data_IF_411010236341
#
_entry.id   IF_411010236341
#
_cell.length_a   1.000
_cell.length_b   1.000
_cell.length_c   1.000
_cell.angle_alpha   90.00
_cell.angle_beta   90.00
_cell.angle_gamma   90.00
#
_symmetry.space_group_name_H-M   'P 1'
#
loop_
_entity.id
_entity.type
_entity.pdbx_description
1 polymer ?
#
# COMPACT_ATOMS: atom_id res chain seq x y z
N UNK A 1 -19.57 26.93 33.25
CA UNK A 1 -18.22 26.23 32.95
C UNK A 1 -18.92 24.54 32.65
N UNK A 2 -19.53 24.60 31.80
CA UNK A 2 -20.61 23.48 31.01
C UNK A 2 -19.61 23.10 29.03
N UNK A 3 -18.42 23.58 29.08
CA UNK A 3 -18.11 23.33 27.40
C UNK A 3 -16.63 22.28 27.35
N UNK A 4 -16.13 22.42 28.60
CA UNK A 4 -14.80 21.49 29.41
C UNK A 4 -14.67 20.22 28.93
N UNK A 5 -15.57 19.71 28.96
CA UNK A 5 -16.40 18.23 28.78
C UNK A 5 -15.92 17.95 27.13
N UNK A 6 -16.13 18.84 26.20
CA UNK A 6 -16.55 18.35 24.59
C UNK A 6 -15.10 18.37 24.25
N UNK A 7 -14.20 18.58 24.65
CA UNK A 7 -12.65 19.40 23.76
C UNK A 7 -12.04 17.28 24.13
N UNK A 8 -12.42 16.60 25.21
CA UNK A 8 -11.40 15.53 25.85
C UNK A 8 -12.02 14.35 24.74
N UNK A 9 -12.84 14.56 23.79
CA UNK A 9 -13.37 13.08 23.08
C UNK A 9 -13.03 13.35 21.75
N UNK A 10 -12.08 14.06 21.31
CA UNK A 10 -11.66 14.57 20.02
C UNK A 10 -9.89 13.89 20.05
N UNK A 11 -9.57 13.50 20.74
CA UNK A 11 -8.23 13.07 21.32
C UNK A 11 -7.87 11.46 20.29
N UNK A 12 -8.91 10.33 20.52
CA UNK A 12 -8.79 9.44 20.16
C UNK A 12 -8.95 8.75 18.55
N UNK A 13 -8.46 9.77 17.96
CA UNK A 13 -8.77 9.52 16.33
C UNK A 13 -7.36 8.90 16.14
N UNK A 14 -7.65 7.06 16.94
CA UNK A 14 -5.94 6.93 16.61
C UNK A 14 -5.33 5.93 15.09
N UNK A 15 -5.00 7.07 14.51
CA UNK A 15 -4.72 6.52 13.58
C UNK A 15 -3.80 5.86 13.15
N UNK A 16 -3.64 4.24 13.03
CA UNK A 16 -3.11 3.67 12.76
C UNK A 16 -2.08 4.04 11.66
N UNK A 17 -0.89 3.91 11.79
CA UNK A 17 0.06 4.58 10.78
C UNK A 17 0.99 3.26 10.31
N UNK A 18 0.92 2.66 10.00
CA UNK A 18 1.57 1.90 8.68
C UNK A 18 3.05 2.26 9.06
N UNK A 19 4.09 1.55 9.39
CA UNK A 19 5.71 1.88 8.85
C UNK A 19 6.05 1.11 7.53
N UNK A 20 5.39 2.20 6.95
CA UNK A 20 5.81 2.27 5.48
C UNK A 20 7.38 2.65 5.30
N UNK A 21 8.00 3.07 6.50
CA UNK A 21 9.41 3.68 6.26
C UNK A 21 10.28 2.35 6.33
N UNK A 22 10.32 1.05 6.50
CA UNK A 22 10.84 -0.19 6.14
C UNK A 22 10.76 0.10 4.32
N UNK A 23 9.49 0.64 3.79
CA UNK A 23 9.02 0.05 2.32
C UNK A 23 10.22 0.71 1.60
N UNK A 24 10.28 2.03 2.19
CA UNK A 24 10.67 3.36 1.93
C UNK A 24 12.29 3.47 1.45
N UNK A 25 12.48 2.72 2.63
CA UNK A 25 14.09 2.76 3.17
C UNK A 25 14.67 1.41 2.44
N UNK A 26 13.89 0.56 2.03
CA UNK A 26 14.35 -0.32 1.26
C UNK A 26 15.61 -0.78 0.01
N UNK A 27 17.03 -0.53 -0.11
CA UNK A 27 17.86 -0.58 -0.88
C UNK A 27 17.59 -1.59 -2.34
N UNK A 28 16.16 -2.71 -2.00
CA UNK A 28 16.21 -3.46 -2.90
C UNK A 28 15.05 -3.42 -4.02
N UNK A 29 15.12 -4.32 -5.00
CA UNK A 29 14.42 -3.85 -6.41
C UNK A 29 13.34 -4.78 -5.82
N UNK A 30 12.23 -4.50 -6.21
CA UNK A 30 10.47 -4.52 -6.05
C UNK A 30 10.30 -5.42 -7.67
N UNK A 31 9.21 -6.35 -6.99
CA UNK A 31 8.77 -7.40 -8.28
C UNK A 31 7.64 -6.89 -8.65
N UNK A 32 6.84 -6.83 -9.50
CA UNK A 32 5.83 -6.60 -10.31
C UNK A 32 5.16 -8.01 -10.60
N UNK A 33 3.87 -7.99 -10.83
CA UNK A 33 3.20 -9.56 -11.11
C UNK A 33 1.72 -8.71 -11.33
N UNK A 34 1.39 -9.08 -12.58
CA UNK A 34 0.37 -8.82 -13.06
C UNK A 34 -0.53 -10.12 -13.22
N UNK A 35 -1.90 -10.07 -13.11
CA UNK A 35 -2.86 -11.10 -12.98
C UNK A 35 -3.85 -10.73 -13.67
N UNK A 36 -4.51 -11.70 -14.82
CA UNK A 36 -5.67 -11.53 -15.43
C UNK A 36 -6.69 -13.09 -14.99
N UNK A 37 -8.06 -12.45 -14.54
CA UNK A 37 -8.71 -13.84 -13.89
C UNK A 37 -8.10 -14.99 -13.49
N UNK A 38 -7.14 -14.31 -12.40
CA UNK A 38 -6.34 -15.29 -11.61
C UNK A 38 -5.11 -15.90 -12.27
N UNK A 39 -5.18 -15.91 -13.73
CA UNK A 39 -3.29 -15.73 -14.21
C UNK A 39 -2.33 -14.96 -14.41
N UNK A 40 -0.84 -14.77 -13.76
CA UNK A 40 -0.21 -13.96 -13.89
C UNK A 40 -0.02 -13.90 -15.47
N UNK A 41 0.10 -12.64 -16.15
CA UNK A 41 0.35 -12.62 -17.48
C UNK A 41 1.60 -11.72 -17.31
N UNK A 42 2.32 -11.05 -16.39
CA UNK A 42 3.58 -10.33 -16.37
C UNK A 42 4.36 -10.73 -15.20
N UNK A 43 5.48 -10.77 -15.69
CA UNK A 43 6.42 -10.41 -14.12
C UNK A 43 7.32 -9.78 -14.39
N UNK A 44 8.06 -8.85 -14.10
CA UNK A 44 9.49 -7.76 -14.09
C UNK A 44 9.82 -7.33 -12.43
N UNK A 45 11.22 -6.90 -12.81
CA UNK A 45 11.72 -6.10 -11.52
C UNK A 45 11.65 -4.40 -11.64
N UNK A 46 11.89 -3.97 -10.94
CA UNK A 46 12.00 -2.23 -10.77
C UNK A 46 13.15 -2.26 -9.58
N UNK A 47 14.36 -1.38 -10.41
CA UNK A 47 15.81 -0.96 -9.54
C UNK A 47 15.26 0.33 -9.18
N UNK A 48 16.29 0.87 -8.21
CA UNK A 48 15.33 2.05 -7.51
C UNK A 48 16.16 3.59 -8.72
N UNK A 49 16.86 3.41 -9.86
CA UNK A 49 16.45 4.11 -10.95
C UNK A 49 15.76 4.21 -11.97
N UNK A 50 14.62 3.24 -12.03
CA UNK A 50 13.60 3.17 -12.83
C UNK A 50 12.52 4.52 -12.47
N UNK A 51 12.38 4.88 -13.16
CA UNK A 51 11.54 5.77 -13.16
C UNK A 51 9.73 5.19 -12.55
N UNK A 52 9.56 3.85 -12.66
CA UNK A 52 7.92 3.45 -12.29
C UNK A 52 8.30 3.46 -10.74
N UNK A 53 9.61 2.62 -9.90
CA UNK A 53 9.82 2.62 -8.86
C UNK A 53 10.21 4.20 -8.01
N UNK A 54 10.65 4.88 -8.67
CA UNK A 54 10.65 6.60 -8.29
C UNK A 54 8.99 6.92 -8.24
N UNK A 55 8.56 6.18 -8.79
CA UNK A 55 6.69 6.70 -8.61
C UNK A 55 6.39 6.22 -7.72
N UNK A 56 6.54 4.83 -7.48
CA UNK A 56 5.77 3.79 -6.67
C UNK A 56 6.09 4.46 -5.31
N UNK A 57 7.18 4.78 -4.60
CA UNK A 57 7.76 5.16 -3.52
C UNK A 57 7.07 6.52 -3.26
N UNK A 58 6.87 7.25 -3.98
CA UNK A 58 5.98 8.60 -3.75
C UNK A 58 5.03 8.44 -3.60
N UNK A 59 4.03 7.33 -4.28
CA UNK A 59 2.98 7.11 -4.30
C UNK A 59 2.82 6.34 -2.75
N UNK A 60 4.03 5.40 -2.32
CA UNK A 60 3.82 5.20 -0.97
C UNK A 60 4.03 6.05 0.17
N UNK A 61 4.71 7.05 0.17
CA UNK A 61 4.55 8.21 0.77
C UNK A 61 4.03 9.45 1.04
N UNK A 62 3.07 9.00 -0.41
CA UNK A 62 1.27 10.37 -0.50
C UNK A 62 0.84 9.27 0.42
N UNK A 63 0.85 8.21 0.91
CA UNK A 63 0.15 7.10 1.12
C UNK A 63 0.12 6.55 2.50
N UNK A 64 0.67 7.39 3.33
CA UNK A 64 1.36 6.45 4.84
C UNK A 64 -0.19 6.59 5.65
N UNK A 65 -0.79 6.68 5.41
CA UNK A 65 -2.57 7.16 6.41
C UNK A 65 -3.47 6.43 5.57
N UNK A 66 -4.51 6.22 6.61
CA UNK A 66 -5.95 5.59 6.19
C UNK A 66 -5.77 4.91 6.09
N UNK A 67 -4.93 3.72 6.69
CA UNK A 67 -5.02 2.28 7.03
C UNK A 67 -5.49 1.43 7.49
N UNK A 68 -6.42 0.24 7.34
CA UNK A 68 -7.07 -0.40 8.24
C UNK A 68 -7.07 -1.50 8.31
N UNK A 69 -7.04 -2.30 9.60
CA UNK A 69 -6.24 -3.57 10.21
C UNK A 69 -7.74 -4.53 9.14
N UNK A 70 -6.41 -5.50 8.62
CA UNK A 70 -8.08 -6.33 7.20
C UNK A 70 -7.67 -7.90 7.46
N UNK A 71 -8.80 -8.49 7.17
CA UNK A 71 -8.24 -9.79 7.35
C UNK A 71 -8.62 -10.52 5.70
N UNK A 72 -8.72 -9.67 4.81
CA UNK A 72 -9.10 -9.76 3.28
C UNK A 72 -7.67 -10.71 2.41
N UNK A 73 -8.48 -11.41 1.86
CA UNK A 73 -7.60 -12.47 0.60
C UNK A 73 -8.18 -12.13 -0.30
N UNK A 74 -7.83 -11.61 -1.22
CA UNK A 74 -8.46 -11.72 -2.54
C UNK A 74 -6.86 -11.81 -3.84
N UNK A 75 -7.66 -12.53 -4.81
CA UNK A 75 -6.25 -12.68 -5.84
C UNK A 75 -6.44 -11.43 -6.18
N UNK A 76 -4.67 -10.86 -6.13
CA UNK A 76 -4.74 -9.08 -7.07
C UNK A 76 -5.08 -9.48 -8.32
N UNK A 77 -4.91 -7.82 -8.84
CA UNK A 77 -4.73 -7.39 -10.26
C UNK A 77 -3.53 -7.41 -10.40
N UNK A 78 -3.03 -6.75 -9.89
CA UNK A 78 -1.23 -6.23 -9.75
C UNK A 78 -0.74 -6.28 -8.21
N UNK A 79 0.26 -7.12 -7.81
CA UNK A 79 0.98 -7.51 -6.97
C UNK A 79 2.47 -6.50 -7.21
N UNK A 80 2.76 -5.53 -6.08
CA UNK A 80 4.08 -5.19 -6.08
C UNK A 80 4.71 -5.78 -4.61
N UNK A 81 6.07 -6.49 -4.97
CA UNK A 81 6.52 -7.37 -3.84
C UNK A 81 7.95 -6.71 -3.27
N UNK A 82 8.19 -6.84 -2.13
CA UNK A 82 9.57 -6.64 -2.10
C UNK A 82 9.95 -7.84 -0.96
N UNK A 83 11.08 -7.51 0.28
CA UNK A 83 11.47 -8.57 0.76
C UNK A 83 10.99 -9.13 2.14
N UNK A 84 10.13 -7.89 2.62
CA UNK A 84 9.22 -7.70 3.83
C UNK A 84 8.00 -7.19 3.84
N UNK A 85 7.50 -7.25 2.77
CA UNK A 85 6.16 -6.48 2.00
C UNK A 85 6.02 -6.58 1.07
N UNK A 86 4.33 -6.52 0.91
CA UNK A 86 3.91 -6.94 -0.21
C UNK A 86 2.54 -5.81 -0.53
N UNK A 87 1.96 -5.61 -1.63
CA UNK A 87 0.96 -4.71 -1.93
C UNK A 87 0.18 -5.22 -2.80
N UNK A 88 -0.81 -5.49 -2.77
CA UNK A 88 -1.97 -6.18 -3.05
C UNK A 88 -3.03 -5.30 -4.35
N UNK A 89 -2.96 -4.92 -5.69
CA UNK A 89 -4.05 -4.04 -5.83
C UNK A 89 -4.78 -5.04 -6.68
N UNK A 90 -6.32 -4.05 -6.44
CA UNK A 90 -7.72 -4.84 -7.11
C UNK A 90 -8.10 -3.49 -7.22
N UNK A 91 -8.75 -2.98 -8.42
CA UNK A 91 -10.15 -2.11 -8.92
C UNK A 91 -9.42 -0.78 -7.23
N UNK A 92 -10.32 -0.36 -7.05
CA UNK A 92 -11.15 0.35 -5.86
C UNK A 92 -9.79 -0.07 -4.70
N UNK A 93 -9.12 -1.04 -4.35
CA UNK A 93 -8.54 -1.38 -3.07
C UNK A 93 -6.95 -1.89 -3.24
N UNK A 94 -6.43 -1.42 -2.57
CA UNK A 94 -5.04 -2.02 -2.03
C UNK A 94 -5.17 -2.54 -0.84
N UNK A 95 -4.30 -3.53 -0.61
CA UNK A 95 -3.68 -4.22 0.61
C UNK A 95 -2.12 -4.54 0.70
N UNK A 96 -2.35 -4.08 1.68
CA UNK A 96 -0.59 -4.44 2.02
C UNK A 96 -0.48 -4.78 3.63
N UNK A 97 0.17 -5.91 3.18
CA UNK A 97 1.21 -7.09 3.91
C UNK A 97 2.15 -6.62 4.64
N UNK A 98 2.76 -6.66 5.90
CA UNK A 98 4.46 -6.40 6.28
C UNK A 98 4.36 -6.73 7.43
N UNK A 99 5.36 -6.42 8.25
CA UNK A 99 5.93 -7.44 9.65
C UNK A 99 4.75 -6.80 10.52
N UNK A 100 4.25 -5.69 10.37
CA UNK A 100 3.23 -5.30 11.70
C UNK A 100 1.68 -5.94 11.38
N UNK A 101 1.56 -6.68 9.98
CA UNK A 101 0.40 -7.14 9.90
C UNK A 101 -0.70 -6.83 7.95
N UNK A 102 -1.58 -7.22 8.36
CA UNK A 102 -2.03 -6.73 7.06
C UNK A 102 -3.25 -5.73 7.37
N UNK A 103 -2.95 -4.49 6.45
CA UNK A 103 -3.95 -3.47 6.10
C UNK A 103 -4.81 -3.09 5.02
N UNK A 104 -5.61 -2.69 4.90
CA UNK A 104 -6.53 -2.20 3.17
C UNK A 104 -6.36 -0.57 3.45
N UNK A 105 -6.24 -0.22 2.41
CA UNK A 105 -6.88 0.91 2.05
C UNK A 105 -7.57 0.95 0.46
N UNK A 106 -8.78 2.28 0.57
CA UNK A 106 -9.57 2.87 -0.48
C UNK A 106 -8.40 3.75 -1.44
N UNK A 107 -8.47 2.90 -3.03
CA UNK A 107 -7.94 3.84 -3.69
C UNK A 107 -8.25 4.16 -5.13
N UNK A 108 -7.93 5.05 -6.17
CA UNK A 108 -8.08 4.88 -7.07
C UNK A 108 -7.24 4.04 -8.09
N UNK A 109 -8.08 3.55 -9.31
CA UNK A 109 -7.63 2.45 -9.68
C UNK A 109 -6.27 3.58 -10.78
N UNK A 110 -6.29 4.42 -11.24
CA UNK A 110 -5.82 5.44 -11.98
C UNK A 110 -4.13 5.63 -11.31
N UNK A 111 -4.37 5.61 -9.53
CA UNK A 111 -3.26 5.83 -8.96
C UNK A 111 -1.63 4.81 -8.92
N UNK A 112 -2.34 3.39 -9.62
CA UNK A 112 -1.57 2.91 -9.77
C UNK A 112 -1.16 2.48 -10.79
N UNK A 113 -1.95 2.46 -11.77
CA UNK A 113 -1.77 2.36 -13.18
C UNK A 113 -0.64 2.09 -14.31
N UNK A 114 0.35 3.33 -13.55
CA UNK A 114 1.59 3.51 -13.97
C UNK A 114 2.57 2.16 -13.56
N UNK A 115 2.09 1.33 -12.88
CA UNK A 115 3.12 -0.02 -12.34
C UNK A 115 2.36 -0.92 -13.48
N UNK A 116 1.11 -1.22 -14.73
CA UNK A 116 1.10 -1.73 -15.38
C UNK A 116 2.23 -1.48 -16.55
N UNK A 117 2.32 -2.78 -17.60
CA UNK A 117 2.99 -2.92 -18.89
C UNK A 117 2.26 -2.62 -19.61
#
# INVERSE_FOLDING_TARGET
>A
MKYLALILFSVLLVSCKIDTDQIINSNESIKINTFNNGTQTNEYSLNQSDGKYIKFISWVNANKQGWEPTLVTYAPSLLVSGKNFSFNFMGGDVVVNCESGQFAKKIQPEEYEFLRK
#
